data_IF_661447201165
#
_entry.id   IF_661447201165
#
_cell.length_a   1.000
_cell.length_b   1.000
_cell.length_c   1.000
_cell.angle_alpha   90.00
_cell.angle_beta   90.00
_cell.angle_gamma   90.00
#
_symmetry.space_group_name_H-M   'P 1'
#
loop_
_entity.id
_entity.type
_entity.pdbx_description
1 polymer ?
#
# COMPACT_ATOMS: atom_id res chain seq x y z
N UNK A 1 -12.68 -6.29 6.68
CA UNK A 1 -13.19 -4.92 7.37
C UNK A 1 -12.10 -3.93 7.70
N UNK A 2 -12.32 -2.79 7.25
CA UNK A 2 -11.56 -1.80 6.95
C UNK A 2 -11.63 -1.06 8.23
N UNK A 3 -10.70 -0.59 9.29
CA UNK A 3 -10.64 -0.44 10.87
C UNK A 3 -10.80 1.06 10.41
N UNK A 4 -12.10 1.74 10.78
CA UNK A 4 -12.16 3.24 10.57
C UNK A 4 -11.82 3.40 11.77
N UNK A 5 -10.91 4.91 12.01
CA UNK A 5 -10.10 4.80 12.83
C UNK A 5 -10.77 6.38 13.78
N UNK A 6 -11.06 6.82 14.43
CA UNK A 6 -11.60 8.27 15.21
C UNK A 6 -10.29 9.26 14.65
N UNK A 7 -11.18 10.48 14.92
CA UNK A 7 -10.58 11.65 13.94
C UNK A 7 -8.83 11.91 14.84
N UNK A 8 -8.87 11.41 16.21
CA UNK A 8 -7.35 11.49 16.58
C UNK A 8 -6.77 10.34 15.84
N UNK A 9 -7.00 9.55 15.55
CA UNK A 9 -6.45 8.38 14.77
C UNK A 9 -6.34 8.25 14.02
N UNK A 10 -6.94 8.87 12.67
CA UNK A 10 -6.86 9.76 11.55
C UNK A 10 -5.64 10.91 11.90
N UNK A 11 -5.27 11.57 12.39
CA UNK A 11 -4.54 12.62 12.92
C UNK A 11 -2.88 11.91 12.92
N UNK A 12 -2.83 10.93 13.64
CA UNK A 12 -1.70 10.14 14.26
C UNK A 12 -1.26 9.87 12.67
N UNK A 13 -2.30 8.82 11.98
CA UNK A 13 -1.90 8.57 10.74
C UNK A 13 -0.99 9.68 9.88
N UNK A 14 -2.11 10.97 10.24
CA UNK A 14 -1.55 11.73 9.02
C UNK A 14 -0.12 12.03 9.35
N UNK A 15 0.30 12.26 10.65
CA UNK A 15 1.60 12.50 10.81
C UNK A 15 2.44 11.62 10.89
N UNK A 16 2.25 10.47 11.00
CA UNK A 16 3.00 9.45 10.66
C UNK A 16 3.20 8.99 9.17
N UNK A 17 2.85 9.47 8.09
CA UNK A 17 2.76 9.74 6.88
C UNK A 17 3.85 10.68 6.55
N UNK A 18 3.75 11.89 7.27
CA UNK A 18 4.41 13.09 6.92
C UNK A 18 5.86 12.66 7.38
N UNK A 19 6.08 11.89 8.84
CA UNK A 19 7.35 11.44 9.36
C UNK A 19 7.92 10.83 8.81
N UNK A 20 7.19 9.17 7.83
CA UNK A 20 7.95 8.46 6.87
C UNK A 20 8.55 9.05 5.97
N UNK A 21 7.22 9.91 4.96
CA UNK A 21 8.44 11.13 3.84
C UNK A 21 9.69 11.73 4.26
N UNK A 22 9.92 12.49 5.64
CA UNK A 22 10.91 12.58 6.28
C UNK A 22 12.19 11.82 6.54
N UNK A 23 12.07 10.76 6.89
CA UNK A 23 12.96 9.96 7.96
C UNK A 23 12.96 8.42 7.33
N UNK A 24 12.34 8.19 6.76
CA UNK A 24 11.30 6.60 6.13
C UNK A 24 10.89 6.01 7.50
N UNK A 25 10.45 4.96 6.80
CA UNK A 25 9.53 4.19 8.33
C UNK A 25 10.64 3.55 8.85
N UNK A 26 11.57 2.81 8.44
CA UNK A 26 12.78 2.16 9.66
C UNK A 26 12.77 3.05 10.81
N UNK A 27 13.31 4.21 10.35
CA UNK A 27 13.46 5.39 11.92
C UNK A 27 12.22 5.92 12.58
N UNK A 28 11.21 5.20 12.01
CA UNK A 28 9.83 5.90 12.96
C UNK A 28 9.67 5.40 14.19
N UNK A 29 9.61 6.25 15.32
CA UNK A 29 9.48 5.68 16.77
C UNK A 29 7.86 6.85 16.74
N UNK A 30 7.56 6.03 17.70
CA UNK A 30 6.00 6.18 18.49
C UNK A 30 5.76 6.82 18.88
N UNK A 31 7.19 6.92 20.42
CA UNK A 31 7.37 8.43 21.15
C UNK A 31 7.63 9.72 20.48
N UNK A 32 8.05 9.46 19.43
CA UNK A 32 8.42 11.30 18.53
C UNK A 32 7.66 11.32 18.06
N UNK A 33 6.38 10.42 17.28
CA UNK A 33 5.46 10.82 16.75
C UNK A 33 4.44 11.06 17.79
N UNK A 34 4.05 10.63 19.00
CA UNK A 34 2.80 11.38 19.67
C UNK A 34 3.33 12.77 20.47
N UNK A 35 4.64 12.70 20.12
CA UNK A 35 5.17 14.31 20.57
C UNK A 35 5.06 15.11 19.62
N UNK A 36 5.19 14.60 18.52
CA UNK A 36 4.54 15.76 17.12
C UNK A 36 2.90 15.69 16.81
N UNK A 37 2.33 14.67 17.30
CA UNK A 37 1.14 14.75 17.27
C UNK A 37 0.55 15.17 18.48
N UNK A 38 1.09 16.15 19.68
CA UNK A 38 0.98 16.89 20.36
C UNK A 38 0.19 15.94 21.25
N UNK A 39 0.53 14.93 21.42
CA UNK A 39 0.09 13.70 22.55
C UNK A 39 0.97 12.72 23.48
N UNK A 40 0.14 11.97 24.69
CA UNK A 40 1.34 11.03 25.24
C UNK A 40 1.34 10.05 24.55
N UNK A 41 2.47 8.77 24.60
CA UNK A 41 2.76 8.04 24.25
C UNK A 41 1.55 6.31 24.39
N UNK A 42 1.15 6.79 25.79
CA UNK A 42 -0.26 6.28 26.18
C UNK A 42 -1.02 6.55 25.59
N UNK A 43 -1.97 7.68 25.28
CA UNK A 43 -2.62 7.79 24.50
C UNK A 43 -2.43 7.70 22.69
N UNK A 44 -1.35 7.34 22.42
CA UNK A 44 -0.78 6.54 21.22
C UNK A 44 -1.67 5.19 20.84
N UNK A 45 -0.47 4.67 22.20
CA UNK A 45 -0.78 3.16 22.54
C UNK A 45 -2.78 2.36 22.61
N UNK A 46 -3.49 3.67 22.81
CA UNK A 46 -4.72 3.17 23.39
C UNK A 46 -5.48 2.93 21.91
N UNK A 47 -5.16 3.53 20.61
CA UNK A 47 -5.55 3.28 19.04
C UNK A 47 -4.33 2.63 18.06
N UNK A 48 -3.56 2.45 19.14
CA UNK A 48 -2.34 1.42 18.08
C UNK A 48 -1.98 0.24 18.73
N UNK A 49 -2.04 -0.97 18.56
CA UNK A 49 -1.26 -2.00 19.65
C UNK A 49 0.34 -2.28 19.35
N UNK A 50 0.90 -0.99 18.21
CA UNK A 50 2.24 -1.21 18.25
C UNK A 50 2.41 -0.30 16.76
N UNK A 51 3.69 -0.37 16.99
CA UNK A 51 4.15 0.06 15.48
C UNK A 51 3.55 -0.35 14.23
N UNK A 52 3.67 -1.62 13.63
CA UNK A 52 3.11 -2.64 12.74
C UNK A 52 1.51 -2.36 12.74
N UNK A 53 0.78 -1.54 13.19
CA UNK A 53 -0.62 -1.36 13.49
C UNK A 53 -0.90 -0.11 12.57
N UNK A 54 -0.08 0.73 13.29
CA UNK A 54 0.04 2.50 13.01
C UNK A 54 0.89 2.30 11.59
N UNK A 55 1.73 1.46 11.53
CA UNK A 55 2.03 1.45 9.79
C UNK A 55 1.46 0.91 8.82
N UNK A 56 0.36 -0.77 9.15
CA UNK A 56 -0.42 -0.49 8.34
C UNK A 56 -1.64 0.04 7.94
N UNK A 57 -2.08 0.74 9.04
CA UNK A 57 -3.20 2.22 8.77
C UNK A 57 -2.66 3.29 7.69
N UNK A 58 -1.58 3.48 7.71
CA UNK A 58 -0.68 4.47 7.12
C UNK A 58 -0.47 4.07 5.81
N UNK A 59 -0.66 2.77 5.72
CA UNK A 59 0.00 2.23 4.25
C UNK A 59 -1.68 2.49 3.41
N UNK A 60 -2.37 1.72 4.22
CA UNK A 60 -3.87 1.84 4.07
C UNK A 60 -4.20 3.10 3.48
N UNK A 61 -3.81 4.18 3.89
CA UNK A 61 -4.27 5.92 3.89
C UNK A 61 -3.61 5.87 2.85
N UNK A 62 -1.96 5.44 2.27
CA UNK A 62 -1.66 5.70 1.44
C UNK A 62 -1.87 5.42 -0.25
N UNK A 63 -2.38 3.93 0.14
CA UNK A 63 -3.26 3.53 -1.23
C UNK A 63 -4.22 3.92 -1.32
N UNK A 64 -4.92 4.80 -0.08
CA UNK A 64 -6.51 5.39 -0.60
C UNK A 64 -6.21 6.64 -1.32
N UNK A 65 -5.24 7.28 -1.07
CA UNK A 65 -4.39 8.90 -1.62
C UNK A 65 -4.05 8.50 -2.86
N UNK A 66 -3.59 7.22 -3.31
CA UNK A 66 -3.23 6.96 -4.90
C UNK A 66 -4.76 6.86 -5.82
N UNK A 67 -5.69 5.96 -5.51
CA UNK A 67 -6.74 5.86 -6.02
C UNK A 67 -8.05 6.94 -5.70
N UNK A 68 -7.85 7.62 -4.80
CA UNK A 68 -8.33 8.77 -5.01
C UNK A 68 -7.88 9.57 -5.92
N UNK A 69 -6.79 10.32 -6.36
CA UNK A 69 -6.04 11.03 -7.41
C UNK A 69 -6.29 10.09 -8.51
N UNK A 70 -6.41 8.72 -8.84
CA UNK A 70 -6.29 8.32 -10.40
C UNK A 70 -8.32 8.05 -10.45
N UNK A 71 -9.14 8.01 -9.44
CA UNK A 71 -10.57 8.38 -9.69
C UNK A 71 -10.74 9.24 -9.82
N UNK A 72 -9.80 10.96 -9.16
CA UNK A 72 -10.50 12.54 -10.00
C UNK A 72 -9.66 12.52 -11.02
N UNK A 73 -8.24 11.60 -11.54
CA UNK A 73 -7.79 12.07 -13.01
C UNK A 73 -9.10 11.32 -14.06
N UNK A 74 -9.83 10.24 -13.53
CA UNK A 74 -10.80 9.61 -14.41
C UNK A 74 -12.08 10.26 -14.65
N UNK A 75 -12.38 11.60 -13.32
CA UNK A 75 -13.96 12.12 -12.70
C UNK A 75 -14.51 12.45 -14.26
N UNK A 76 -15.25 12.14 -14.78
CA UNK A 76 -16.77 12.89 -15.85
C UNK A 76 -15.82 12.07 -17.40
N UNK A 77 -14.93 11.02 -17.47
CA UNK A 77 -14.61 10.16 -18.41
C UNK A 77 -15.56 8.98 -18.25
N UNK A 78 -15.12 8.34 -19.77
CA UNK A 78 -15.65 6.88 -19.65
C UNK A 78 -14.57 5.74 -19.93
N UNK A 79 -13.82 5.80 -19.43
CA UNK A 79 -12.03 5.26 -19.87
C UNK A 79 -12.62 4.04 -20.31
N UNK A 80 -11.71 3.18 -21.61
CA UNK A 80 -11.62 1.58 -21.59
C UNK A 80 -11.25 1.46 -20.43
N UNK A 81 -10.81 -0.23 -20.03
CA UNK A 81 -10.44 -1.03 -19.06
C UNK A 81 -8.79 -0.43 -19.55
N UNK A 82 -8.13 -0.73 -20.84
CA UNK A 82 -7.15 -0.61 -20.90
C UNK A 82 -6.38 0.86 -20.33
N UNK A 83 -7.35 1.71 -21.07
CA UNK A 83 -6.90 3.42 -20.74
C UNK A 83 -6.94 3.81 -19.10
N UNK A 84 -8.02 2.61 -17.79
CA UNK A 84 -7.35 2.47 -16.69
C UNK A 84 -6.11 1.99 -16.40
N UNK A 85 -5.99 1.08 -16.66
CA UNK A 85 -4.81 0.37 -16.43
C UNK A 85 -3.53 1.57 -16.78
N UNK A 86 -3.02 2.07 -18.41
CA UNK A 86 -2.21 2.60 -18.48
C UNK A 86 -2.35 4.11 -17.45
N UNK A 87 -3.65 5.04 -17.00
CA UNK A 87 -3.56 5.58 -16.29
C UNK A 87 -2.64 4.91 -14.79
N UNK A 88 -3.19 4.14 -14.57
CA UNK A 88 -2.85 3.59 -13.15
C UNK A 88 -1.28 3.30 -13.27
N UNK A 89 -0.95 2.98 -14.00
CA UNK A 89 0.66 3.00 -14.45
C UNK A 89 1.23 4.21 -14.14
N UNK A 90 0.50 5.20 -14.94
CA UNK A 90 1.25 6.58 -15.01
C UNK A 90 1.07 7.41 -13.58
N UNK A 91 0.24 6.60 -13.04
CA UNK A 91 -0.28 7.99 -11.31
C UNK A 91 0.86 7.25 -10.44
N UNK A 92 0.99 6.03 -10.49
CA UNK A 92 2.32 5.09 -10.01
C UNK A 92 4.13 5.52 -9.90
N UNK A 93 3.92 5.42 -11.55
CA UNK A 93 5.47 6.10 -12.17
C UNK A 93 5.31 7.76 -11.22
N UNK A 94 4.66 8.36 -11.34
CA UNK A 94 4.71 9.69 -11.33
C UNK A 94 5.27 9.70 -9.69
N UNK A 95 4.16 8.62 -8.83
CA UNK A 95 4.34 8.85 -7.35
C UNK A 95 5.38 8.18 -6.85
N UNK A 96 6.29 7.35 -7.82
CA UNK A 96 7.43 6.27 -7.45
C UNK A 96 9.06 7.85 -7.91
N UNK A 97 8.65 8.66 -8.63
CA UNK A 97 9.63 9.79 -9.05
C UNK A 97 9.39 11.04 -7.79
N UNK A 98 7.89 11.32 -7.36
CA UNK A 98 8.20 12.69 -6.42
C UNK A 98 7.99 11.94 -4.97
N UNK A 99 7.45 11.01 -4.37
CA UNK A 99 7.37 10.41 -3.26
C UNK A 99 7.63 8.69 -2.79
N UNK A 100 9.26 8.70 -3.38
CA UNK A 100 10.36 8.30 -3.16
C UNK A 100 10.26 6.57 -1.85
N UNK A 101 10.27 7.76 -0.29
CA UNK A 101 10.23 7.15 0.79
C UNK A 101 8.89 6.88 1.08
N UNK A 102 7.95 7.61 0.65
CA UNK A 102 6.70 7.05 0.59
C UNK A 102 6.30 5.94 -0.24
N UNK A 103 6.73 5.37 -1.52
CA UNK A 103 6.55 4.13 -2.14
C UNK A 103 7.49 2.87 -1.86
N UNK A 104 8.51 3.23 -1.29
CA UNK A 104 9.41 2.59 -0.20
C UNK A 104 8.78 1.69 0.97
N UNK A 105 8.30 2.62 1.24
CA UNK A 105 6.99 2.83 3.01
C UNK A 105 6.09 1.45 1.96
N UNK A 106 5.35 1.87 1.11
CA UNK A 106 4.02 1.28 0.89
C UNK A 106 4.32 -0.53 0.28
N UNK A 107 6.01 -0.43 -0.74
CA UNK A 107 6.08 -1.70 -0.89
C UNK A 107 6.94 -2.83 -0.23
N UNK A 108 7.53 -2.02 0.88
CA UNK A 108 8.41 -2.64 1.64
C UNK A 108 8.17 -2.77 3.03
N UNK A 109 7.76 -1.82 3.70
CA UNK A 109 7.26 -1.74 5.30
C UNK A 109 5.75 -2.82 5.14
N UNK A 110 5.01 -2.62 4.69
CA UNK A 110 3.82 -3.71 4.59
C UNK A 110 4.31 -5.24 3.95
N UNK A 111 3.87 -6.24 4.70
CA UNK A 111 4.13 -7.10 3.47
C UNK A 111 3.24 -7.23 2.30
N UNK A 112 3.16 -6.15 1.82
CA UNK A 112 3.37 -6.25 -0.04
C UNK A 112 3.77 -7.49 -0.44
N UNK A 113 5.40 -7.60 -0.08
CA UNK A 113 5.74 -8.84 -0.11
C UNK A 113 5.14 -10.12 0.36
N UNK A 114 4.32 -9.94 1.41
CA UNK A 114 3.21 -10.97 1.47
C UNK A 114 2.15 -11.80 0.52
N UNK A 115 2.11 -9.88 0.41
CA UNK A 115 0.84 -10.08 -0.56
C UNK A 115 1.18 -11.21 -2.13
N UNK A 116 3.07 -11.14 -2.05
CA UNK A 116 3.39 -11.27 -3.88
C UNK A 116 4.48 -12.71 -3.14
N UNK A 117 4.40 -13.08 -1.48
CA UNK A 117 5.05 -14.54 -1.39
C UNK A 117 4.43 -15.91 -1.18
N UNK A 118 3.14 -15.79 -1.76
CA UNK A 118 2.06 -16.73 -1.25
C UNK A 118 0.77 -16.75 -2.07
N UNK A 119 0.45 -17.66 -2.88
CA UNK A 119 -0.74 -17.38 -3.70
C UNK A 119 -1.89 -18.35 -2.81
N UNK A 120 -2.26 -17.15 -2.03
CA UNK A 120 -4.01 -17.54 -2.22
C UNK A 120 -4.75 -16.00 -2.28
N UNK A 121 -5.85 -16.07 -3.36
CA UNK A 121 -6.35 -15.15 -3.75
C UNK A 121 -6.09 -13.53 -3.14
N UNK A 122 -5.96 -12.90 -3.85
CA UNK A 122 -5.48 -11.19 -3.35
C UNK A 122 -6.88 -11.03 -2.76
N UNK A 123 -6.64 -11.29 -1.15
CA UNK A 123 -7.61 -10.33 -0.64
C UNK A 123 -8.00 -8.52 -1.54
N UNK A 124 -9.50 -8.42 -1.35
CA UNK A 124 -9.51 -6.92 -1.84
C UNK A 124 -9.13 -5.98 -0.59
N UNK A 125 -8.64 -5.83 -0.02
CA UNK A 125 -8.13 -5.18 1.48
C UNK A 125 -7.36 -3.90 1.70
N UNK A 126 -6.87 -3.69 0.23
CA UNK A 126 -5.94 -2.75 -0.41
C UNK A 126 -7.25 -2.15 -0.96
N UNK A 127 -7.23 -0.97 -0.65
CA UNK A 127 -7.66 0.01 -2.09
C UNK A 127 -7.43 0.03 -3.50
N UNK A 128 -6.05 -0.01 -3.19
CA UNK A 128 -5.35 0.28 -4.21
C UNK A 128 -5.11 -1.13 -5.35
N UNK A 129 -4.86 -2.20 -4.68
CA UNK A 129 -5.24 -3.42 -5.10
C UNK A 129 -6.26 -3.77 -5.71
N UNK A 130 -7.66 -3.87 -4.80
CA UNK A 130 -8.86 -4.06 -5.34
C UNK A 130 -9.39 -3.16 -6.97
N UNK A 131 -8.81 -2.01 -6.71
CA UNK A 131 -9.03 -1.03 -7.98
C UNK A 131 -8.30 -1.12 -9.50
N UNK A 132 -6.73 -2.00 -8.88
CA UNK A 132 -5.81 -2.72 -10.03
C UNK A 132 -6.97 -4.00 -10.67
N UNK A 133 -7.22 -4.82 -9.34
CA UNK A 133 -7.61 -6.37 -10.06
C UNK A 133 -9.20 -6.34 -10.64
N UNK A 134 -10.03 -5.15 -9.89
CA UNK A 134 -11.05 -4.84 -10.76
C UNK A 134 -10.93 -4.24 -12.33
N UNK A 135 -9.83 -3.53 -12.45
CA UNK A 135 -9.97 -3.15 -13.75
C UNK A 135 -9.39 -4.46 -14.92
N UNK A 136 -8.48 -5.60 -14.07
CA UNK A 136 -7.97 -6.34 -14.90
C UNK A 136 -9.05 -7.19 -15.29
N UNK A 137 -9.87 -7.34 -14.16
CA UNK A 137 -11.43 -8.11 -14.42
C UNK A 137 -12.07 -7.77 -15.20
N UNK A 138 -12.35 -6.51 -15.50
CA UNK A 138 -12.87 -5.97 -16.79
C UNK A 138 -12.03 -5.83 -17.92
N UNK A 139 -10.70 -6.19 -18.40
CA UNK A 139 -9.81 -6.26 -19.56
C UNK A 139 -9.78 -7.65 -19.68
N UNK A 140 -9.71 -8.34 -18.80
CA UNK A 140 -9.77 -9.92 -19.49
C UNK A 140 -10.89 -10.84 -19.01
N UNK A 141 -12.01 -10.53 -18.68
CA UNK A 141 -12.84 -11.48 -18.30
C UNK A 141 -12.53 -13.39 -17.31
N UNK A 142 -13.41 -13.68 -17.60
CA UNK A 142 -12.41 -15.56 -17.48
C UNK A 142 -11.62 -15.76 -18.12
N UNK A 143 -10.83 -14.98 -19.12
CA UNK A 143 -10.02 -15.63 -20.46
C UNK A 143 -8.34 -15.29 -19.66
N UNK A 144 -8.51 -15.61 -18.37
CA UNK A 144 -7.24 -15.27 -17.48
C UNK A 144 -6.74 -16.38 -17.78
N UNK A 145 -5.64 -16.46 -18.28
CA UNK A 145 -4.32 -18.39 -18.51
C UNK A 145 -3.95 -18.05 -16.92
N UNK A 146 -3.84 -18.65 -16.22
CA UNK A 146 -3.36 -19.28 -14.83
C UNK A 146 -1.98 -19.58 -15.20
N UNK A 147 -2.09 -20.40 -16.17
CA UNK A 147 -0.97 -21.74 -16.48
C UNK A 147 0.28 -20.95 -17.45
N UNK A 148 0.00 -19.63 -18.36
CA UNK A 148 0.49 -19.20 -18.71
C UNK A 148 1.28 -18.15 -17.71
N UNK A 149 0.62 -17.53 -17.13
CA UNK A 149 1.09 -16.80 -16.11
C UNK A 149 2.17 -17.11 -15.10
N UNK A 150 1.93 -18.42 -14.91
CA UNK A 150 2.75 -19.38 -14.00
C UNK A 150 4.04 -19.52 -14.77
N UNK A 151 4.08 -20.00 -15.97
CA UNK A 151 5.07 -19.79 -16.78
C UNK A 151 6.05 -18.40 -16.96
N UNK A 152 5.21 -17.57 -17.09
CA UNK A 152 5.91 -16.08 -17.25
C UNK A 152 6.26 -15.29 -16.02
N UNK A 153 5.81 -15.87 -14.93
CA UNK A 153 5.96 -15.09 -13.40
C UNK A 153 6.81 -16.04 -12.50
N UNK A 154 6.74 -17.37 -12.65
CA UNK A 154 7.21 -18.08 -12.01
C UNK A 154 8.46 -18.10 -11.97
N UNK A 155 9.41 -17.09 -11.57
CA UNK A 155 10.23 -17.65 -10.63
C UNK A 155 10.38 -18.38 -9.69
N UNK A 156 11.36 -19.27 -9.70
CA UNK A 156 11.83 -19.86 -8.06
C UNK A 156 12.08 -18.50 -7.06
N UNK A 157 11.58 -18.13 -6.07
CA UNK A 157 12.59 -17.56 -5.33
C UNK A 157 13.79 -17.81 -4.89
N UNK A 158 14.93 -16.48 -5.09
CA UNK A 158 16.39 -17.32 -4.80
C UNK A 158 16.31 -18.04 -3.86
N UNK A 159 16.40 -19.37 -3.66
CA UNK A 159 17.27 -20.35 -2.50
C UNK A 159 17.70 -19.48 -1.71
N UNK A 160 17.51 -19.07 -0.71
CA UNK A 160 17.80 -18.56 0.64
C UNK A 160 18.85 -19.55 0.84
N UNK A 161 19.98 -19.41 0.41
CA UNK A 161 21.04 -20.25 0.73
C UNK A 161 21.58 -19.65 2.18
N UNK A 162 20.89 -20.97 3.12
CA UNK A 162 21.40 -21.19 4.39
C UNK A 162 22.99 -22.04 3.93
N UNK A 163 23.83 -20.51 3.48
CA UNK A 163 25.69 -21.00 3.77
C UNK A 163 25.48 -19.88 5.56
N UNK A 164 25.59 -19.36 6.25
CA UNK A 164 26.32 -20.74 7.06
C UNK A 164 27.51 -19.68 6.86
N UNK A 165 28.39 -18.80 7.38
CA UNK A 165 29.24 -18.02 8.27
C UNK A 165 28.82 -16.96 8.76
#
# INVERSE_FOLDING_TARGET
MMTTYDATGMLIISVAIREIRRVGYRNLSLRELAARAGMTTGALYRRFSGKDELLAAAAASVGQQIVEEAQARMAGLTPTPHERLVLLGEVMSNRFEKDRELMDFLFSALPVGRFWQGVTKPDRSSPLLALTLDTLDALFGENVDHERQRELFGRPAPSCRATGC
#
